data_IF_007277044182
#
_entry.id   IF_007277044182
#
_cell.length_a   1.000
_cell.length_b   1.000
_cell.length_c   1.000
_cell.angle_alpha   90.00
_cell.angle_beta   90.00
_cell.angle_gamma   90.00
#
_symmetry.space_group_name_H-M   'P 1'
#
loop_
_entity.id
_entity.type
_entity.pdbx_description
1 polymer ?
#
# COMPACT_ATOMS: atom_id res chain seq x y z
N UNK A 1 19.35 -0.40 26.13
CA UNK A 1 19.40 0.51 25.25
C UNK A 1 18.48 -0.14 24.17
N UNK A 2 17.22 -0.23 23.85
CA UNK A 2 16.57 -0.50 23.13
C UNK A 2 16.46 0.37 21.51
N UNK A 3 16.94 -0.61 20.39
CA UNK A 3 17.54 0.22 19.15
C UNK A 3 15.48 0.70 18.69
N UNK A 4 15.08 1.84 19.08
CA UNK A 4 13.73 2.04 18.14
C UNK A 4 14.54 2.56 17.08
N UNK A 5 14.49 1.55 16.35
CA UNK A 5 14.54 1.56 14.93
C UNK A 5 12.23 1.33 14.79
N UNK A 6 12.17 2.51 13.62
CA UNK A 6 10.82 2.89 13.81
C UNK A 6 10.28 1.96 12.77
N UNK A 7 9.46 1.29 13.50
CA UNK A 7 8.43 0.32 12.30
C UNK A 7 7.67 1.19 12.21
N UNK A 8 7.55 1.31 11.16
CA UNK A 8 6.38 2.30 10.63
C UNK A 8 5.16 0.94 10.67
N UNK A 9 3.63 1.29 11.08
CA UNK A 9 3.07 0.72 11.58
C UNK A 9 1.84 1.36 10.32
N UNK A 10 1.61 0.59 9.31
CA UNK A 10 0.07 1.18 8.19
C UNK A 10 -0.96 0.16 9.34
N UNK A 11 -2.24 1.24 9.79
CA UNK A 11 -2.91 0.11 10.48
C UNK A 11 -4.37 0.31 9.97
N UNK A 12 -5.28 -0.54 9.46
CA UNK A 12 -6.55 -0.44 9.02
C UNK A 12 -6.31 -0.08 7.39
N UNK A 13 -4.97 -0.79 6.98
CA UNK A 13 -4.82 -1.14 5.46
C UNK A 13 -5.71 -1.50 4.70
N UNK A 14 -6.40 -1.06 3.62
CA UNK A 14 -7.53 -1.16 3.27
C UNK A 14 -6.64 -1.58 1.27
N UNK A 15 -7.12 -2.30 0.18
CA UNK A 15 -6.90 -1.79 -1.06
C UNK A 15 -8.20 -2.44 -1.43
N UNK A 16 -8.48 -1.64 -2.89
CA UNK A 16 -9.47 -1.99 -3.93
C UNK A 16 -9.39 -1.74 -5.13
N UNK A 17 -9.37 -2.82 -5.61
CA UNK A 17 -9.28 -3.05 -7.23
C UNK A 17 -10.41 -2.08 -8.05
N UNK A 18 -9.47 -0.66 -8.72
CA UNK A 18 -9.88 -0.28 -9.65
C UNK A 18 -10.16 -0.66 -11.18
N UNK A 19 -9.28 -1.13 -11.37
CA UNK A 19 -9.20 -1.54 -13.01
C UNK A 19 -8.27 -2.77 -12.87
N UNK A 20 -8.62 -4.60 -13.34
CA UNK A 20 -7.62 -5.42 -13.62
C UNK A 20 -8.05 -6.07 -14.49
N UNK A 21 -7.43 -5.88 -15.73
CA UNK A 21 -7.18 -5.96 -17.55
C UNK A 21 -6.02 -6.19 -18.11
N UNK A 22 -5.87 -7.39 -18.91
CA UNK A 22 -4.15 -7.51 -19.45
C UNK A 22 -3.28 -6.08 -19.37
N UNK A 23 -4.20 -4.93 -19.96
CA UNK A 23 -3.22 -3.85 -20.67
C UNK A 23 -2.96 -3.21 -19.31
N UNK A 24 -3.20 -3.00 -18.23
CA UNK A 24 -3.24 -2.13 -16.72
C UNK A 24 -3.76 -2.64 -15.88
N UNK A 25 -2.93 -2.79 -14.29
CA UNK A 25 -3.89 -2.71 -12.88
C UNK A 25 -3.66 -1.83 -12.27
N UNK A 26 -4.94 -1.17 -11.59
CA UNK A 26 -4.76 -0.38 -10.80
C UNK A 26 -6.03 -1.09 -9.26
N UNK A 27 -4.85 -0.30 -8.44
CA UNK A 27 -5.86 0.11 -7.25
C UNK A 27 -5.55 0.93 -6.09
N UNK A 28 -6.92 1.10 -5.76
CA UNK A 28 -6.80 1.79 -4.56
C UNK A 28 -6.77 1.67 -3.40
N UNK A 29 -5.65 2.36 -2.56
CA UNK A 29 -5.03 1.77 -1.27
C UNK A 29 -5.63 2.92 -0.15
N UNK A 30 -5.81 2.78 0.74
CA UNK A 30 -5.89 3.79 2.19
C UNK A 30 -5.39 2.97 3.65
N UNK A 31 -4.93 3.54 4.03
CA UNK A 31 -4.27 3.45 5.47
C UNK A 31 -4.16 4.23 6.45
N UNK A 32 -4.15 4.62 7.60
CA UNK A 32 -3.95 5.09 8.66
C UNK A 32 -2.14 5.21 8.84
N UNK A 33 -1.55 6.26 8.93
CA UNK A 33 -0.30 6.41 8.82
C UNK A 33 0.07 7.56 10.30
N UNK A 34 0.75 7.31 11.52
CA UNK A 34 0.78 8.30 12.35
C UNK A 34 -0.89 9.02 12.99
N UNK A 35 -1.80 8.28 13.03
CA UNK A 35 -3.29 9.02 12.87
C UNK A 35 -4.21 9.69 11.95
N UNK A 36 -3.30 9.61 11.14
CA UNK A 36 -3.68 10.57 9.65
C UNK A 36 -3.79 9.33 8.43
N UNK A 37 -5.16 9.89 7.88
CA UNK A 37 -5.59 9.07 6.70
C UNK A 37 -4.35 9.04 5.72
N UNK A 38 -4.33 8.44 4.85
CA UNK A 38 -3.47 8.47 3.50
C UNK A 38 -3.94 7.49 2.88
N UNK A 39 -3.62 7.85 1.12
CA UNK A 39 -4.84 7.10 0.08
C UNK A 39 -3.83 7.55 -0.92
N UNK A 40 -3.95 6.64 -2.02
CA UNK A 40 -3.16 6.45 -3.48
C UNK A 40 -4.19 5.57 -4.29
N UNK A 41 -3.70 5.73 -5.79
CA UNK A 41 -3.62 4.58 -6.51
C UNK A 41 -2.51 3.94 -6.75
N UNK A 42 -2.16 2.75 -6.60
CA UNK A 42 -1.17 1.76 -6.36
C UNK A 42 -1.56 1.01 -8.20
N UNK A 43 -0.17 1.41 -8.58
CA UNK A 43 -0.02 0.89 -10.39
C UNK A 43 0.52 -0.54 -10.29
N UNK A 44 0.49 -0.85 -10.98
CA UNK A 44 0.68 -2.46 -11.92
C UNK A 44 2.57 -2.17 -11.36
N UNK A 45 3.09 -1.28 -12.21
CA UNK A 45 4.78 -1.02 -12.12
C UNK A 45 5.00 -0.95 -10.83
N UNK A 46 4.38 -0.43 -9.77
CA UNK A 46 4.46 0.11 -8.37
C UNK A 46 4.56 1.26 -7.81
N UNK A 47 4.68 2.27 -9.44
CA UNK A 47 4.34 3.80 -8.74
C UNK A 47 2.43 4.04 -7.72
N UNK A 48 2.92 4.68 -6.65
CA UNK A 48 1.96 5.46 -6.34
C UNK A 48 1.39 6.62 -6.49
N UNK A 49 0.36 6.93 -7.15
CA UNK A 49 -0.31 7.92 -7.05
C UNK A 49 -1.05 8.37 -5.93
N UNK A 50 -0.53 9.53 -5.36
CA UNK A 50 -0.68 9.99 -3.74
C UNK A 50 -1.97 10.95 -4.13
N UNK A 51 -3.58 10.36 -3.48
CA UNK A 51 -4.08 11.69 -3.49
C UNK A 51 -3.80 12.01 -2.06
N UNK A 52 -4.07 11.26 -1.33
CA UNK A 52 -3.34 11.63 0.53
C UNK A 52 -1.91 11.02 0.66
N UNK A 53 -0.77 12.23 0.82
CA UNK A 53 0.14 11.44 0.84
C UNK A 53 0.87 11.67 2.42
N UNK A 54 1.59 10.84 3.20
CA UNK A 54 2.27 11.05 3.98
C UNK A 54 3.76 12.10 4.39
N UNK A 55 3.79 11.89 4.69
CA UNK A 55 5.10 13.06 5.31
C UNK A 55 6.27 12.69 4.57
N UNK A 56 7.25 14.01 4.22
CA UNK A 56 8.30 13.24 3.18
C UNK A 56 9.23 12.41 3.48
N UNK A 57 9.87 13.10 5.17
CA UNK A 57 10.83 12.15 5.84
C UNK A 57 10.52 11.03 5.82
N UNK A 58 8.85 10.24 5.60
CA UNK A 58 8.74 8.92 5.75
C UNK A 58 8.15 8.59 4.24
N UNK A 59 8.05 8.69 3.55
CA UNK A 59 7.81 8.28 2.22
C UNK A 59 8.33 7.46 1.98
N UNK A 60 9.21 7.48 1.91
CA UNK A 60 10.09 5.82 1.08
C UNK A 60 9.91 4.97 1.99
N UNK A 61 9.79 4.73 3.31
CA UNK A 61 9.29 3.54 3.91
C UNK A 61 7.87 3.26 4.22
N UNK A 62 6.96 4.27 4.02
CA UNK A 62 5.90 3.78 4.00
C UNK A 62 5.01 3.12 2.69
N UNK A 63 6.02 3.32 1.69
CA UNK A 63 5.65 3.35 -0.07
C UNK A 63 6.52 1.65 0.27
N UNK A 64 7.38 1.33 0.33
CA UNK A 64 8.21 0.15 0.76
C UNK A 64 7.46 -0.83 1.26
N UNK A 65 6.24 -0.53 2.73
CA UNK A 65 5.37 -1.47 3.38
C UNK A 65 3.81 -1.65 2.69
N UNK A 66 3.82 -0.16 2.07
CA UNK A 66 2.54 -0.36 1.12
C UNK A 66 2.67 -1.53 -0.44
N UNK A 67 4.62 -1.22 -0.85
CA UNK A 67 4.45 -2.51 -1.64
C UNK A 67 4.47 -3.96 -0.89
N UNK A 68 5.53 -3.81 0.27
CA UNK A 68 5.15 -5.41 0.51
C UNK A 68 3.37 -5.99 1.15
N UNK A 69 2.56 -5.33 1.04
CA UNK A 69 1.20 -5.68 1.38
C UNK A 69 0.87 -5.81 0.05
N UNK A 70 0.62 -5.16 -0.78
CA UNK A 70 0.18 -5.39 -1.88
C UNK A 70 0.68 -6.57 -2.70
N UNK A 71 1.92 -6.41 -2.53
CA UNK A 71 2.72 -8.09 -3.21
C UNK A 71 2.14 -8.84 -2.39
N UNK A 72 1.41 -9.21 -1.75
CA UNK A 72 1.19 -10.15 -0.47
C UNK A 72 -0.44 -10.67 -0.87
N UNK A 73 -1.28 -9.13 -1.31
CA UNK A 73 -2.55 -9.30 -1.85
C UNK A 73 -2.40 -9.77 -3.17
N UNK A 74 -1.60 -9.57 -4.18
CA UNK A 74 -1.69 -9.11 -5.58
C UNK A 74 -1.23 -10.99 -5.92
N UNK A 75 -0.48 -11.66 -5.38
CA UNK A 75 0.53 -12.63 -5.78
C UNK A 75 -0.04 -13.61 -5.12
N UNK A 76 -0.58 -13.71 -3.97
CA UNK A 76 -1.21 -14.92 -3.43
C UNK A 76 -2.49 -14.66 -3.30
N UNK A 77 -2.53 -15.44 -5.24
CA UNK A 77 -3.66 -15.54 -5.55
C UNK A 77 -4.41 -16.70 -4.77
N UNK A 78 -4.60 -16.81 -3.27
CA UNK A 78 -5.75 -17.71 -3.05
C UNK A 78 -6.92 -17.34 -3.59
N UNK A 79 -7.25 -18.30 -4.55
CA UNK A 79 -8.54 -18.46 -5.30
C UNK A 79 -9.23 -19.16 -4.40
N UNK A 80 -9.82 -19.19 -3.22
CA UNK A 80 -10.73 -20.28 -2.56
C UNK A 80 -11.97 -20.59 -3.33
N UNK A 81 -12.32 -20.35 -4.52
CA UNK A 81 -13.13 -20.52 -5.42
C UNK A 81 -12.95 -21.19 -6.74
N UNK A 82 -11.73 -22.28 -6.88
CA UNK A 82 -11.51 -23.14 -8.00
C UNK A 82 -12.00 -24.30 -7.24
#
# INVERSE_FOLDING_TARGET
MRSKGADIVLTHFQFKTLKNNWISKKWKVSFFHQGKLCEGIYLQDGTIEWENKPSVEQLEKVEMQVHDLMLYHIYEDHDPNQ
#
